data_IF_894056757968
#
_entry.id   IF_894056757968
#
_cell.length_a   1.000
_cell.length_b   1.000
_cell.length_c   1.000
_cell.angle_alpha   90.00
_cell.angle_beta   90.00
_cell.angle_gamma   90.00
#
_symmetry.space_group_name_H-M   'P 1'
#
loop_
_entity.id
_entity.type
_entity.pdbx_description
1 polymer ?
#
# COMPACT_ATOMS: atom_id res chain seq x y z
N UNK A 1 20.52 -6.93 14.10
CA UNK A 1 19.62 -7.21 15.18
C UNK A 1 18.50 -6.62 14.97
N UNK A 2 17.63 -7.12 14.37
CA UNK A 2 16.40 -6.88 14.32
C UNK A 2 15.57 -6.49 15.55
N UNK A 3 14.93 -5.54 16.06
CA UNK A 3 14.33 -5.01 17.20
C UNK A 3 12.97 -5.22 16.66
N UNK A 4 11.70 -6.28 16.43
CA UNK A 4 10.83 -6.74 16.69
C UNK A 4 10.13 -6.36 17.42
N UNK A 5 9.38 -5.20 16.84
CA UNK A 5 8.43 -3.82 17.66
C UNK A 5 6.88 -4.21 17.54
N UNK A 6 6.18 -4.98 18.46
CA UNK A 6 5.22 -5.75 18.92
C UNK A 6 3.93 -4.87 18.50
N UNK A 7 3.23 -5.28 17.56
CA UNK A 7 2.17 -4.45 17.21
C UNK A 7 2.16 -4.63 15.79
N UNK A 8 0.32 -5.30 15.51
CA UNK A 8 -0.19 -5.43 14.11
C UNK A 8 -0.44 -3.55 13.57
N UNK A 9 0.38 -3.69 12.49
CA UNK A 9 0.49 -2.01 12.13
C UNK A 9 -0.80 -1.44 11.31
N UNK A 10 -1.33 -1.14 12.39
CA UNK A 10 -3.06 -0.82 12.17
C UNK A 10 -3.26 0.51 11.34
N UNK A 11 -2.52 0.71 10.52
CA UNK A 11 -1.98 1.69 9.49
C UNK A 11 -1.06 1.90 8.62
N UNK A 12 -1.57 2.34 7.44
CA UNK A 12 -0.58 2.34 6.34
C UNK A 12 -1.06 3.58 5.37
N UNK A 13 0.39 4.28 5.31
CA UNK A 13 0.34 5.07 4.18
C UNK A 13 0.47 4.60 2.82
N UNK A 14 -0.13 4.72 2.10
CA UNK A 14 0.18 4.00 0.43
C UNK A 14 0.72 5.52 -0.61
N UNK A 15 1.78 5.08 -1.46
CA UNK A 15 1.80 5.87 -2.46
C UNK A 15 1.57 5.49 -3.64
N UNK A 16 0.70 5.48 -4.84
CA UNK A 16 0.99 4.93 -6.23
C UNK A 16 2.05 6.43 -6.93
N UNK A 17 2.77 5.25 -8.21
CA UNK A 17 3.35 6.58 -8.71
C UNK A 17 4.08 5.58 -9.99
N UNK A 18 4.59 6.71 -10.54
CA UNK A 18 4.96 5.81 -12.33
C UNK A 18 6.79 7.05 -12.06
N UNK A 19 7.38 6.21 -12.63
CA UNK A 19 8.79 6.67 -12.98
C UNK A 19 9.18 6.83 -14.21
N UNK A 20 10.15 8.08 -14.82
CA UNK A 20 11.01 8.01 -15.90
C UNK A 20 11.80 6.91 -15.60
N UNK A 21 11.90 6.57 -17.11
CA UNK A 21 12.72 5.53 -17.70
C UNK A 21 14.04 5.85 -17.19
N UNK A 22 14.60 6.75 -17.68
CA UNK A 22 16.18 7.25 -17.48
C UNK A 22 16.52 7.65 -15.99
N UNK A 23 15.60 7.56 -15.15
CA UNK A 23 16.03 7.46 -13.68
C UNK A 23 15.74 6.69 -12.86
N UNK A 24 14.66 5.58 -13.41
CA UNK A 24 13.95 3.95 -13.20
C UNK A 24 15.45 3.34 -11.93
N UNK A 25 16.98 3.03 -12.28
CA UNK A 25 17.32 2.18 -11.95
C UNK A 25 18.07 2.98 -10.28
N UNK A 26 18.77 4.93 -10.65
CA UNK A 26 19.01 5.66 -9.82
C UNK A 26 17.80 5.42 -8.89
N UNK A 27 16.70 5.96 -9.21
CA UNK A 27 15.80 5.89 -8.22
C UNK A 27 15.12 4.36 -7.07
N UNK A 28 15.36 3.36 -7.67
CA UNK A 28 14.97 2.31 -6.88
C UNK A 28 16.37 1.89 -6.09
N UNK A 29 17.34 2.31 -6.44
CA UNK A 29 18.42 2.24 -5.52
C UNK A 29 18.96 3.03 -4.52
N UNK A 30 18.55 4.07 -4.60
CA UNK A 30 18.10 5.09 -3.58
C UNK A 30 17.11 4.61 -2.43
N UNK A 31 15.71 4.35 -3.43
CA UNK A 31 14.62 3.74 -2.44
C UNK A 31 15.08 2.97 -1.49
N UNK A 32 15.49 1.96 -2.07
CA UNK A 32 15.84 0.55 -1.15
C UNK A 32 17.53 0.26 -0.27
N UNK A 33 18.21 1.41 -0.68
CA UNK A 33 19.93 1.52 -0.15
C UNK A 33 19.80 2.74 0.90
N UNK A 34 18.87 3.72 0.82
CA UNK A 34 18.88 4.65 1.60
C UNK A 34 17.60 5.35 2.37
N UNK A 35 16.64 5.34 1.61
CA UNK A 35 15.46 6.23 2.45
C UNK A 35 14.26 4.93 2.72
N UNK A 36 14.57 3.87 2.48
CA UNK A 36 13.59 2.62 3.19
C UNK A 36 13.98 3.12 4.58
N UNK A 37 15.81 2.33 4.31
CA UNK A 37 16.30 2.01 6.13
C UNK A 37 16.36 3.58 6.62
N UNK A 38 16.27 4.48 6.22
CA UNK A 38 15.92 5.52 7.14
C UNK A 38 14.21 6.01 7.94
N UNK A 39 13.72 5.64 6.69
CA UNK A 39 12.26 5.31 7.44
C UNK A 39 11.60 4.35 8.16
N UNK A 40 12.62 2.85 8.23
CA UNK A 40 12.80 1.95 9.09
C UNK A 40 13.27 2.43 10.52
N UNK A 41 13.80 3.28 10.40
CA UNK A 41 14.68 3.76 11.92
C UNK A 41 13.46 4.61 12.39
N UNK A 42 11.95 5.14 11.98
CA UNK A 42 11.51 6.18 12.84
C UNK A 42 10.51 5.03 14.18
N UNK A 43 10.98 5.62 15.12
CA UNK A 43 10.04 4.89 16.16
C UNK A 43 8.81 4.21 16.19
N UNK A 44 7.92 4.80 15.51
CA UNK A 44 6.35 4.81 14.93
C UNK A 44 6.10 3.96 13.13
N UNK A 45 7.17 3.53 12.76
CA UNK A 45 7.34 2.48 11.52
C UNK A 45 7.43 1.33 12.10
N UNK A 46 6.89 0.28 11.59
CA UNK A 46 7.19 -1.01 11.44
C UNK A 46 7.16 -1.63 10.42
N UNK A 47 6.89 -1.34 9.42
CA UNK A 47 7.52 -1.99 7.81
C UNK A 47 7.12 -1.13 6.81
N UNK A 48 8.34 -1.62 5.52
CA UNK A 48 7.76 -0.97 4.23
C UNK A 48 8.18 -2.08 3.42
N UNK A 49 7.37 -1.74 2.24
CA UNK A 49 6.68 -2.88 1.04
C UNK A 49 6.93 -1.91 -0.35
N UNK A 50 7.57 -2.62 -1.37
CA UNK A 50 7.70 -1.61 -2.50
C UNK A 50 7.22 -2.91 -3.53
N UNK A 51 6.27 -2.90 -4.19
CA UNK A 51 5.63 -3.21 -5.38
C UNK A 51 5.55 -3.14 -6.48
N UNK A 52 6.28 -3.48 -7.72
CA UNK A 52 5.91 -3.49 -9.09
C UNK A 52 4.03 -3.59 -9.54
N UNK A 53 3.20 -2.87 -9.75
CA UNK A 53 2.14 -3.37 -10.77
C UNK A 53 2.33 -4.30 -11.95
N UNK A 54 1.27 -5.31 -11.75
CA UNK A 54 1.39 -6.40 -12.86
C UNK A 54 0.07 -5.66 -13.78
N UNK A 55 0.44 -4.88 -14.76
CA UNK A 55 -0.68 -4.49 -15.81
C UNK A 55 -1.18 -5.25 -17.00
N UNK A 56 -0.11 -6.10 -17.43
CA UNK A 56 -0.62 -6.92 -18.28
C UNK A 56 -1.14 -8.11 -18.52
N UNK A 57 -1.85 -8.30 -17.05
CA UNK A 57 -2.80 -9.22 -16.75
C UNK A 57 -3.96 -9.49 -17.52
N UNK A 58 -4.47 -9.92 -18.16
CA UNK A 58 -6.08 -9.88 -18.84
C UNK A 58 -7.13 -10.22 -17.62
N UNK A 59 -6.75 -10.70 -17.22
CA UNK A 59 -7.86 -11.12 -15.70
C UNK A 59 -8.09 -9.96 -15.11
N UNK A 60 -6.95 -9.45 -14.64
CA UNK A 60 -6.98 -7.70 -13.99
C UNK A 60 -7.42 -6.97 -14.65
N UNK A 61 -7.08 -6.78 -15.51
CA UNK A 61 -7.87 -5.90 -17.04
C UNK A 61 -9.54 -6.08 -16.85
N UNK A 62 -9.68 -7.31 -16.90
CA UNK A 62 -11.26 -7.78 -17.06
C UNK A 62 -12.21 -7.11 -16.02
N UNK A 63 -11.84 -7.30 -14.79
CA UNK A 63 -12.14 -6.51 -13.42
C UNK A 63 -12.65 -5.44 -13.52
N UNK A 64 -11.55 -4.86 -13.80
CA UNK A 64 -12.00 -3.02 -13.98
C UNK A 64 -12.99 -2.74 -15.11
N UNK A 65 -13.61 -3.59 -15.89
CA UNK A 65 -14.68 -3.51 -16.59
C UNK A 65 -16.23 -3.40 -15.59
N UNK A 66 -15.63 -4.70 -14.77
CA UNK A 66 -16.85 -4.99 -13.89
C UNK A 66 -16.70 -4.51 -12.65
N UNK A 67 -15.93 -3.69 -11.91
CA UNK A 67 -15.75 -2.81 -11.34
C UNK A 67 -16.66 -1.43 -11.74
N UNK A 68 -17.30 -0.79 -11.31
CA UNK A 68 -18.43 0.69 -11.98
C UNK A 68 -17.07 1.41 -11.55
N UNK A 69 -15.95 2.05 -12.11
CA UNK A 69 -15.06 3.33 -11.59
C UNK A 69 -15.90 4.85 -12.37
N UNK A 70 -16.05 5.69 -11.30
CA UNK A 70 -16.95 6.62 -11.75
C UNK A 70 -15.97 6.99 -12.83
N UNK A 71 -16.63 8.06 -13.81
CA UNK A 71 -15.76 8.32 -14.89
C UNK A 71 -14.45 9.04 -14.48
N UNK A 72 -13.39 8.58 -15.30
CA UNK A 72 -12.37 9.44 -15.10
C UNK A 72 -11.95 10.95 -14.44
N UNK A 73 -11.81 10.97 -13.50
CA UNK A 73 -11.63 12.43 -13.15
C UNK A 73 -10.08 12.43 -13.03
N UNK A 74 -10.28 13.82 -13.99
CA UNK A 74 -8.94 14.43 -14.48
C UNK A 74 -8.26 14.94 -13.42
N UNK A 75 -8.98 15.30 -12.47
CA UNK A 75 -8.07 15.13 -10.99
C UNK A 75 -7.46 14.37 -10.22
N UNK A 76 -8.20 13.18 -9.93
CA UNK A 76 -7.63 12.15 -9.58
C UNK A 76 -6.06 11.18 -10.37
N UNK A 77 -4.52 11.58 -10.13
CA UNK A 77 -3.56 10.86 -10.45
C UNK A 77 -3.71 9.34 -10.45
N UNK A 78 -3.81 8.97 -11.33
CA UNK A 78 -3.24 7.76 -11.55
C UNK A 78 -2.18 6.95 -11.59
N UNK A 79 -0.98 7.23 -11.05
CA UNK A 79 0.13 6.37 -10.77
C UNK A 79 0.21 4.93 -10.96
N UNK A 80 0.57 4.15 -11.31
CA UNK A 80 0.40 2.90 -12.38
C UNK A 80 1.01 1.99 -11.98
N UNK A 81 2.37 2.24 -12.01
CA UNK A 81 3.60 1.87 -12.03
C UNK A 81 4.03 0.72 -10.81
N UNK A 82 3.91 1.23 -9.65
CA UNK A 82 5.06 1.47 -8.92
C UNK A 82 4.04 1.14 -7.06
N UNK A 83 3.73 0.51 -6.12
CA UNK A 83 3.29 1.13 -4.66
C UNK A 83 4.42 0.74 -3.76
N UNK A 84 4.13 2.13 -2.79
CA UNK A 84 5.00 2.06 -1.97
C UNK A 84 4.10 2.17 -0.53
N UNK A 85 4.09 1.11 0.26
CA UNK A 85 3.46 1.04 1.24
C UNK A 85 4.79 1.21 2.86
N UNK A 86 3.82 1.68 3.60
CA UNK A 86 4.36 2.17 4.77
C UNK A 86 3.72 1.85 5.93
N UNK A 87 3.89 0.43 6.91
CA UNK A 87 3.01 0.57 7.92
C UNK A 87 3.42 1.09 9.11
N UNK A 88 2.63 1.53 9.81
CA UNK A 88 2.91 2.26 11.22
C UNK A 88 1.90 1.72 12.33
N UNK A 89 2.27 2.36 13.39
CA UNK A 89 1.58 1.78 15.00
C UNK A 89 0.35 2.83 14.58
N UNK A 90 0.27 3.99 14.12
CA UNK A 90 -0.86 4.57 14.15
C UNK A 90 -0.96 5.53 13.12
N UNK A 91 -1.86 5.83 12.23
CA UNK A 91 -1.81 6.69 11.05
C UNK A 91 -0.98 8.60 11.14
N UNK A 92 -1.60 8.82 12.88
CA UNK A 92 -0.51 10.05 12.99
C UNK A 92 0.62 9.92 13.11
N UNK A 93 1.48 8.73 12.80
CA UNK A 93 3.16 8.85 12.57
C UNK A 93 3.48 9.61 11.60
N UNK A 94 2.33 9.64 10.55
CA UNK A 94 2.56 9.69 9.06
C UNK A 94 2.31 11.57 8.77
N UNK A 95 1.75 11.68 9.95
CA UNK A 95 1.35 13.55 10.02
C UNK A 95 2.55 14.22 11.26
N UNK A 96 3.74 13.60 11.58
CA UNK A 96 4.73 14.17 12.63
C UNK A 96 5.51 14.75 11.69
N UNK A 97 6.36 15.99 12.80
CA UNK A 97 7.54 16.73 12.17
C UNK A 97 8.87 15.64 11.85
N UNK A 98 8.59 15.28 12.78
CA UNK A 98 9.97 13.79 12.34
C UNK A 98 9.63 12.99 11.35
N UNK A 99 8.52 12.59 10.69
CA UNK A 99 8.44 11.49 9.73
C UNK A 99 8.32 12.70 8.28
N UNK A 100 7.62 13.83 8.52
CA UNK A 100 8.08 14.89 7.80
C UNK A 100 9.24 15.25 7.26
N UNK A 101 10.24 15.45 8.32
CA UNK A 101 11.57 15.37 7.87
C UNK A 101 12.27 14.51 7.15
N UNK A 102 11.98 13.77 7.26
CA UNK A 102 12.77 12.62 6.49
C UNK A 102 12.35 12.69 4.79
N UNK A 103 11.00 13.24 4.47
CA UNK A 103 10.74 13.58 3.48
C UNK A 103 11.91 14.33 2.80
N UNK A 104 11.73 15.34 3.58
CA UNK A 104 11.67 16.79 3.02
C UNK A 104 13.28 17.09 3.30
N UNK A 105 13.64 16.42 3.41
CA UNK A 105 15.48 16.29 3.04
C UNK A 105 15.97 16.36 2.11
N UNK A 106 16.83 17.06 1.50
CA UNK A 106 17.33 17.75 0.28
C UNK A 106 17.10 16.49 -0.88
N UNK A 107 17.82 15.51 -0.62
CA UNK A 107 18.13 13.90 -1.26
C UNK A 107 16.37 13.56 -1.29
N UNK A 108 15.69 13.60 -0.59
CA UNK A 108 14.65 12.92 -0.68
C UNK A 108 13.49 14.03 -1.14
N UNK A 109 13.36 15.22 -1.37
CA UNK A 109 12.94 16.14 -1.99
C UNK A 109 13.34 16.08 -3.51
N UNK A 110 14.70 15.57 -3.92
CA UNK A 110 14.74 15.83 -5.46
C UNK A 110 14.23 14.37 -6.04
N UNK A 111 14.78 13.09 -4.69
CA UNK A 111 14.32 12.06 -5.19
C UNK A 111 12.80 11.88 -5.54
N UNK A 112 12.17 11.63 -4.44
CA UNK A 112 10.42 11.50 -4.38
C UNK A 112 9.66 12.60 -4.58
N UNK A 113 10.18 13.60 -5.96
CA UNK A 113 10.02 14.77 -6.85
C UNK A 113 10.50 13.79 -8.56
N UNK A 114 11.10 12.80 -8.53
CA UNK A 114 11.24 12.20 -9.66
C UNK A 114 9.45 11.38 -10.21
N UNK A 115 8.93 10.59 -8.93
CA UNK A 115 7.63 10.28 -8.94
C UNK A 115 6.72 11.25 -9.94
N UNK A 116 5.76 10.69 -10.85
CA UNK A 116 4.79 10.96 -11.55
C UNK A 116 3.70 10.24 -11.29
N UNK A 117 2.92 11.27 -11.95
CA UNK A 117 0.90 10.85 -11.31
C UNK A 117 0.82 10.30 -9.90
N UNK A 118 1.36 10.62 -8.76
CA UNK A 118 1.87 10.51 -7.49
C UNK A 118 0.16 10.62 -7.21
N UNK A 119 -0.12 9.83 -6.50
CA UNK A 119 -1.49 9.30 -5.71
C UNK A 119 -1.14 8.65 -4.15
N UNK A 120 -1.40 9.48 -2.86
CA UNK A 120 -1.14 9.05 -1.76
C UNK A 120 -2.67 9.13 -0.52
N UNK A 121 -2.08 8.12 0.28
CA UNK A 121 -3.64 7.64 0.83
C UNK A 121 -3.10 7.08 2.20
N UNK A 122 -3.56 7.77 3.45
CA UNK A 122 -3.16 6.98 4.70
C UNK A 122 -4.28 6.48 5.18
N UNK A 123 -4.67 5.12 5.57
CA UNK A 123 -5.50 4.27 5.45
C UNK A 123 -5.20 3.72 6.65
N UNK A 124 -6.14 3.47 8.07
CA UNK A 124 -6.43 2.38 8.55
C UNK A 124 -6.84 0.79 8.47
N UNK A 125 -6.30 0.24 9.20
CA UNK A 125 -7.06 -1.06 9.04
C UNK A 125 -8.29 -1.18 10.25
N UNK A 126 -9.30 -1.90 9.57
CA UNK A 126 -10.78 -1.94 10.17
C UNK A 126 -11.35 -3.03 10.05
N UNK A 127 -10.76 -5.03 9.42
CA UNK A 127 -10.79 -5.72 9.88
C UNK A 127 -9.54 -6.72 9.22
N UNK A 128 -9.28 -7.86 9.61
CA UNK A 128 -8.01 -8.51 9.38
C UNK A 128 -8.28 -10.13 9.24
N UNK A 129 -8.10 -11.15 8.15
CA UNK A 129 -8.50 -12.43 7.90
C UNK A 129 -7.10 -12.65 7.63
N UNK A 130 -6.59 -14.02 8.95
CA UNK A 130 -5.34 -14.65 8.84
C UNK A 130 -5.83 -15.65 7.67
N UNK A 131 -4.99 -15.85 6.45
CA UNK A 131 -5.40 -16.86 5.91
C UNK A 131 -4.75 -18.34 6.01
N UNK A 132 -4.92 -19.45 5.37
CA UNK A 132 -4.49 -20.77 5.67
C UNK A 132 -2.89 -20.91 5.66
N UNK A 133 -2.16 -20.16 5.07
CA UNK A 133 -0.72 -20.22 4.72
C UNK A 133 -0.42 -18.77 5.88
N UNK A 134 -0.87 -18.16 7.02
CA UNK A 134 -0.70 -17.76 8.15
C UNK A 134 0.35 -18.12 8.97
N UNK A 135 1.65 -17.58 8.96
CA UNK A 135 2.52 -18.01 10.12
C UNK A 135 3.18 -16.85 11.41
N UNK A 136 3.41 -17.58 12.34
CA UNK A 136 3.91 -16.26 13.15
C UNK A 136 4.82 -15.55 12.87
N UNK A 137 5.80 -15.90 12.18
CA UNK A 137 6.45 -15.05 11.42
C UNK A 137 6.12 -13.73 10.23
N UNK A 138 4.93 -13.70 9.97
CA UNK A 138 3.79 -13.07 9.32
C UNK A 138 3.43 -11.87 9.76
N UNK A 139 3.22 -12.00 11.49
CA UNK A 139 2.64 -10.90 12.41
C UNK A 139 3.42 -10.28 12.68
N UNK A 140 4.39 -9.67 11.86
CA UNK A 140 5.21 -8.50 11.50
C UNK A 140 5.01 -7.58 11.13
N UNK A 141 3.30 -7.87 10.36
CA UNK A 141 1.86 -7.03 9.57
C UNK A 141 2.57 -6.76 8.29
N UNK A 142 3.95 -6.99 7.67
CA UNK A 142 4.61 -6.82 6.53
C UNK A 142 3.67 -7.33 5.49
N UNK A 143 3.15 -7.33 4.71
CA UNK A 143 2.42 -7.34 3.35
C UNK A 143 3.10 -8.96 2.56
N UNK A 144 2.64 -10.16 1.95
CA UNK A 144 3.11 -11.02 1.43
C UNK A 144 3.74 -10.77 0.07
N UNK A 145 4.56 -11.19 -0.59
CA UNK A 145 5.25 -11.03 -1.38
C UNK A 145 5.03 -10.55 -2.78
N UNK A 146 3.64 -10.97 -2.62
CA UNK A 146 2.45 -10.84 -3.83
C UNK A 146 0.67 -10.58 -3.46
N UNK A 147 0.59 -9.43 -3.47
CA UNK A 147 -0.52 -8.63 -2.79
C UNK A 147 -1.68 -9.00 -3.72
N UNK A 148 -3.10 -8.08 -3.37
CA UNK A 148 -3.81 -7.73 -4.50
C UNK A 148 -4.44 -6.25 -3.65
N UNK A 149 -3.95 -5.33 -4.03
CA UNK A 149 -4.72 -3.88 -3.62
C UNK A 149 -5.61 -3.32 -4.46
N UNK A 150 -6.73 -3.14 -3.61
CA UNK A 150 -8.59 -2.23 -3.90
C UNK A 150 -8.44 -0.75 -3.38
N UNK A 151 -8.27 0.19 -4.21
CA UNK A 151 -8.95 1.07 -3.47
C UNK A 151 -10.26 2.05 -4.25
N UNK A 152 -10.89 1.52 -3.94
CA UNK A 152 -12.22 1.66 -4.20
C UNK A 152 -13.21 3.36 -4.37
N UNK A 153 -13.86 3.61 -5.13
CA UNK A 153 -14.50 4.94 -4.92
C UNK A 153 -16.22 4.11 -5.69
N UNK A 154 -17.33 4.40 -5.08
CA UNK A 154 -18.59 3.72 -5.17
C UNK A 154 -19.57 5.45 -5.83
N UNK A 155 -20.24 5.04 -6.44
CA UNK A 155 -21.04 6.05 -7.70
C UNK A 155 -22.05 6.86 -5.99
N UNK A 156 -22.37 5.72 -5.08
CA UNK A 156 -23.73 6.55 -4.20
C UNK A 156 -23.37 5.97 -2.28
N UNK A 157 -23.60 6.14 -1.67
CA UNK A 157 -23.53 6.67 -0.33
C UNK A 157 -24.15 4.34 -0.06
N UNK A 158 -25.21 4.09 -0.85
CA UNK A 158 -25.54 2.98 -0.96
C UNK A 158 -24.65 1.56 -1.23
N UNK A 159 -24.61 2.33 -1.96
CA UNK A 159 -22.82 1.19 -3.13
C UNK A 159 -22.01 1.38 -2.07
N UNK A 160 -21.54 2.16 -1.04
CA UNK A 160 -20.53 1.80 -0.39
C UNK A 160 -20.85 1.00 0.96
N UNK A 161 -22.10 1.13 1.16
CA UNK A 161 -22.37 0.33 2.68
C UNK A 161 -22.56 -1.34 1.68
N UNK A 162 -22.97 -1.37 0.49
CA UNK A 162 -23.06 -2.67 0.01
C UNK A 162 -21.71 -3.30 0.07
N UNK A 163 -21.09 -2.66 -0.53
CA UNK A 163 -19.22 -2.96 -0.85
C UNK A 163 -18.76 -3.31 0.00
N UNK A 164 -19.35 -2.72 1.30
CA UNK A 164 -18.39 -3.09 2.88
C UNK A 164 -18.97 -4.17 3.37
N UNK A 165 -20.63 -4.46 3.20
CA UNK A 165 -21.41 -5.86 3.38
C UNK A 165 -20.67 -7.43 2.55
N UNK A 166 -20.41 -6.83 1.14
CA UNK A 166 -19.60 -7.90 0.48
C UNK A 166 -18.58 -8.15 0.49
N UNK A 167 -17.45 -6.99 1.28
CA UNK A 167 -16.10 -7.22 1.80
C UNK A 167 -16.23 -8.23 2.76
N UNK A 168 -16.85 -7.69 4.21
CA UNK A 168 -17.77 -8.59 5.71
C UNK A 168 -18.30 -9.98 5.29
N UNK A 169 -19.28 -10.53 4.50
CA UNK A 169 -19.84 -11.63 4.57
C UNK A 169 -19.49 -12.48 3.23
N UNK A 170 -18.35 -11.94 1.83
CA UNK A 170 -17.91 -12.91 1.27
C UNK A 170 -16.48 -12.72 1.01
N UNK A 171 -15.77 -11.51 0.63
CA UNK A 171 -14.31 -11.79 0.51
C UNK A 171 -13.73 -11.84 1.50
N UNK A 172 -13.55 -11.59 2.42
CA UNK A 172 -12.13 -11.86 3.59
C UNK A 172 -12.84 -13.16 4.14
N UNK A 173 -14.06 -13.83 4.44
CA UNK A 173 -14.37 -15.45 4.39
C UNK A 173 -13.49 -15.58 3.04
N UNK A 174 -13.21 -15.26 2.40
CA UNK A 174 -12.86 -16.24 0.86
C UNK A 174 -11.31 -16.19 1.40
N UNK A 175 -10.99 -15.15 1.63
CA UNK A 175 -9.11 -15.80 1.96
C UNK A 175 -9.15 -15.99 2.66
N UNK A 176 -10.02 -16.08 3.69
CA UNK A 176 -9.66 -17.03 5.44
C UNK A 176 -9.65 -18.51 4.66
N UNK A 177 -10.07 -18.84 3.66
CA UNK A 177 -10.65 -20.05 3.58
C UNK A 177 -9.64 -20.82 2.42
N UNK A 178 -8.58 -19.92 1.58
CA UNK A 178 -8.22 -20.18 0.44
C UNK A 178 -7.00 -20.38 0.37
N UNK A 179 -6.40 -21.35 -0.29
CA UNK A 179 -5.42 -22.24 -0.30
C UNK A 179 -4.20 -21.15 -1.01
N UNK A 180 -3.04 -21.43 -0.04
CA UNK A 180 -1.86 -19.89 -0.48
C UNK A 180 -2.27 -18.92 -0.14
N UNK A 181 -3.08 -18.28 0.65
CA UNK A 181 -3.56 -16.79 1.06
C UNK A 181 -3.02 -17.05 2.59
N UNK A 182 -1.83 -15.73 2.86
CA UNK A 182 -1.50 -15.23 3.71
C UNK A 182 -2.38 -14.48 4.77
N UNK A 183 -3.43 -14.06 3.90
CA UNK A 183 -4.44 -13.02 4.82
C UNK A 183 -4.31 -11.61 4.25
N UNK A 184 -5.85 -10.95 4.65
CA UNK A 184 -6.49 -10.02 4.26
C UNK A 184 -6.57 -8.72 5.16
#
# INVERSE_FOLDING_TARGET
MTSNKSGNGDSLEVAWYDLPSERLSDYIKWLHGSYLPEVLQHPGILWAAHYKLIKDDETVNRLSEFVGRPPELETLPGGSQYALLIGAQSPHVFFTDAYEAIQNNNEACEMLGLRQGTRRAVCMEQAHVEGPEFEAGNASGAPAPAIQLGHFRVRTVEEEFDLARWYLDYRLPAIGSMPGAVGA
#
